data_IF_970862954507
#
_entry.id   IF_970862954507
#
_cell.length_a   1.000
_cell.length_b   1.000
_cell.length_c   1.000
_cell.angle_alpha   90.00
_cell.angle_beta   90.00
_cell.angle_gamma   90.00
#
_symmetry.space_group_name_H-M   'P 1'
#
loop_
_entity.id
_entity.type
_entity.pdbx_description
1 polymer ?
#
# COMPACT_ATOMS: atom_id res chain seq x y z
N UNK A 1 9.31 10.15 11.89
CA UNK A 1 9.01 11.62 12.14
C UNK A 1 10.32 12.04 10.82
N UNK A 2 11.05 11.74 10.71
CA UNK A 2 12.39 12.45 9.43
C UNK A 2 11.94 11.74 8.43
N UNK A 3 11.33 10.70 8.01
CA UNK A 3 11.02 9.96 6.67
C UNK A 3 10.07 11.53 5.48
N UNK A 4 8.90 11.41 6.40
CA UNK A 4 7.78 12.37 5.70
C UNK A 4 8.54 13.50 5.53
N UNK A 5 9.93 13.78 6.37
CA UNK A 5 10.22 15.33 5.67
C UNK A 5 11.14 15.06 4.72
N UNK A 6 11.94 13.84 5.16
CA UNK A 6 12.59 13.70 3.77
C UNK A 6 12.18 13.70 2.15
N UNK A 7 10.57 12.97 2.22
CA UNK A 7 9.32 13.05 1.22
C UNK A 7 9.05 14.04 0.74
N UNK A 8 8.60 15.37 1.87
CA UNK A 8 8.41 16.41 1.47
C UNK A 8 9.66 17.30 0.91
N UNK A 9 10.79 17.33 1.69
CA UNK A 9 11.75 17.86 0.99
C UNK A 9 12.30 17.46 -0.77
N UNK A 10 11.60 16.34 -0.77
CA UNK A 10 12.54 15.90 -2.31
C UNK A 10 11.07 16.06 -3.02
N UNK A 11 9.35 16.13 -3.04
CA UNK A 11 8.62 16.94 -3.31
C UNK A 11 8.66 17.86 -3.86
N UNK A 12 9.38 18.90 -2.76
CA UNK A 12 9.41 20.40 -3.47
C UNK A 12 10.99 20.99 -4.30
N UNK A 13 11.86 20.08 -3.97
CA UNK A 13 13.17 20.20 -5.13
C UNK A 13 12.85 19.77 -6.50
N UNK A 14 11.92 18.87 -6.48
CA UNK A 14 11.67 17.98 -7.66
C UNK A 14 10.82 18.95 -8.46
N UNK A 15 10.00 19.54 -7.79
CA UNK A 15 8.62 20.16 -8.15
C UNK A 15 7.52 19.39 -8.73
N UNK A 16 7.53 18.07 -7.49
CA UNK A 16 6.64 16.93 -8.54
C UNK A 16 5.42 17.48 -7.90
N UNK A 17 4.28 16.84 -8.20
CA UNK A 17 2.79 16.84 -7.92
C UNK A 17 2.51 15.69 -7.14
N UNK A 18 2.67 15.55 -5.98
CA UNK A 18 3.04 14.95 -4.97
C UNK A 18 2.08 15.28 -3.38
N UNK A 19 1.48 14.84 -2.62
CA UNK A 19 1.23 14.74 -1.34
C UNK A 19 1.83 13.72 -0.38
N UNK A 20 1.68 14.19 0.90
CA UNK A 20 2.15 13.36 1.76
C UNK A 20 1.59 13.54 2.90
N UNK A 21 1.20 12.27 3.89
CA UNK A 21 0.09 13.40 5.00
C UNK A 21 0.99 11.88 5.75
N UNK A 22 1.28 12.34 6.98
CA UNK A 22 2.18 11.75 8.07
C UNK A 22 1.03 11.47 9.52
N UNK A 23 0.49 10.04 9.04
CA UNK A 23 -0.80 9.58 10.23
C UNK A 23 -0.42 7.94 9.59
N UNK A 24 -1.22 7.15 10.35
CA UNK A 24 -0.65 5.38 9.99
C UNK A 24 -1.84 5.81 8.71
N UNK A 25 -1.65 4.38 7.80
CA UNK A 25 -2.73 3.98 7.23
C UNK A 25 -4.32 3.44 7.30
N UNK A 26 -4.19 2.67 8.31
CA UNK A 26 -5.46 2.63 9.03
C UNK A 26 -5.97 4.03 9.50
N UNK A 27 -5.60 5.26 9.99
CA UNK A 27 -6.08 6.14 10.37
C UNK A 27 -6.43 7.36 8.77
N UNK A 28 -5.64 7.11 8.04
CA UNK A 28 -5.57 7.75 6.57
C UNK A 28 -6.97 7.92 6.11
N UNK A 29 -6.94 5.75 5.63
CA UNK A 29 -8.14 5.24 5.19
C UNK A 29 -9.62 5.55 5.87
N UNK A 30 -9.58 6.01 7.34
CA UNK A 30 -10.61 6.08 7.78
C UNK A 30 -11.23 7.35 7.57
N UNK A 31 -10.58 8.80 7.89
CA UNK A 31 -10.59 10.25 8.01
C UNK A 31 -10.38 11.14 6.66
N UNK A 32 -9.72 10.18 5.83
CA UNK A 32 -9.81 10.88 4.76
C UNK A 32 -10.44 11.00 3.79
N UNK A 33 -11.21 11.64 3.25
CA UNK A 33 -12.42 11.28 1.77
C UNK A 33 -11.30 10.44 0.34
N UNK A 34 -12.53 9.76 -0.08
CA UNK A 34 -12.44 8.61 -0.61
C UNK A 34 -11.36 9.37 -2.00
N UNK A 35 -10.16 8.81 -2.52
CA UNK A 35 -9.68 9.40 -3.63
C UNK A 35 -9.17 8.43 -4.58
N UNK A 36 -9.47 8.22 -5.94
CA UNK A 36 -9.25 6.37 -6.47
C UNK A 36 -7.98 6.49 -6.88
N UNK A 37 -6.89 5.85 -6.72
CA UNK A 37 -5.56 5.44 -7.47
C UNK A 37 -5.83 4.33 -8.27
N UNK A 38 -4.97 4.17 -9.81
CA UNK A 38 -4.69 3.23 -10.33
C UNK A 38 -3.71 2.04 -10.06
N UNK A 39 -2.77 2.47 -9.25
CA UNK A 39 -1.73 1.99 -8.54
C UNK A 39 -2.14 2.12 -7.19
N UNK A 40 -1.69 0.84 -5.98
CA UNK A 40 -1.55 0.79 -4.82
C UNK A 40 -0.62 0.28 -4.15
N UNK A 41 0.48 0.87 -3.62
CA UNK A 41 1.46 0.24 -2.78
C UNK A 41 2.12 0.49 -1.81
N UNK A 42 1.63 -0.79 -1.11
CA UNK A 42 1.57 -1.33 0.50
C UNK A 42 2.55 -1.95 0.91
N UNK A 43 3.60 -1.17 1.73
CA UNK A 43 4.58 -1.65 1.89
C UNK A 43 5.04 -1.43 3.52
N UNK A 44 4.29 -2.45 4.37
CA UNK A 44 3.70 -2.16 5.86
C UNK A 44 5.40 -2.65 6.68
N UNK A 45 5.61 -2.61 7.64
CA UNK A 45 6.34 -3.16 8.63
C UNK A 45 6.55 -4.42 8.80
N UNK A 46 7.31 -5.06 8.67
CA UNK A 46 7.37 -6.77 9.28
C UNK A 46 6.31 -7.22 9.97
N UNK A 47 6.62 -6.24 11.50
CA UNK A 47 5.97 -6.40 12.51
C UNK A 47 4.46 -6.66 12.47
N UNK A 48 3.94 -5.78 11.03
CA UNK A 48 2.31 -5.76 11.19
C UNK A 48 1.45 -7.62 10.42
N UNK A 49 1.10 -8.08 11.05
CA UNK A 49 0.48 -9.17 10.57
C UNK A 49 -0.21 -9.10 9.39
N UNK A 50 -0.32 -10.00 8.45
CA UNK A 50 -0.65 -10.47 7.18
C UNK A 50 -1.72 -10.22 6.69
N UNK A 51 -2.81 -10.59 8.13
CA UNK A 51 -4.44 -11.03 8.06
C UNK A 51 -4.57 -8.95 7.93
N UNK A 52 -4.01 -8.28 8.73
CA UNK A 52 -4.13 -6.98 8.98
C UNK A 52 -3.72 -5.98 7.48
N UNK A 53 -2.72 -6.47 7.02
CA UNK A 53 -2.51 -6.30 5.84
C UNK A 53 -3.58 -5.90 4.53
N UNK A 54 -4.25 -7.31 5.14
CA UNK A 54 -5.26 -7.46 3.59
C UNK A 54 -6.91 -7.39 4.04
N UNK A 55 -6.93 -6.70 5.44
CA UNK A 55 -7.70 -5.93 5.87
C UNK A 55 -7.42 -4.63 5.16
N UNK A 56 -6.32 -3.67 5.22
CA UNK A 56 -6.24 -2.77 4.92
C UNK A 56 -6.24 -2.48 3.00
N UNK A 57 -5.91 -3.60 2.39
CA UNK A 57 -6.13 -4.10 1.08
C UNK A 57 -8.01 -3.69 0.88
N UNK A 58 -8.25 -4.25 1.73
CA UNK A 58 -9.83 -4.41 1.10
C UNK A 58 -10.76 -3.05 1.14
N UNK A 59 -10.04 -2.48 1.96
CA UNK A 59 -10.86 -0.76 2.50
C UNK A 59 -10.06 0.12 1.31
N UNK A 60 -9.02 -0.34 0.86
CA UNK A 60 -8.20 0.69 -0.20
C UNK A 60 -8.95 0.06 -1.51
N UNK A 61 -9.56 -0.74 -1.70
CA UNK A 61 -10.09 -1.61 -3.30
C UNK A 61 -11.35 -1.47 -2.98
N UNK A 62 -12.20 -0.42 -1.93
CA UNK A 62 -13.36 -0.35 -1.27
C UNK A 62 -13.54 0.89 -2.01
N UNK A 63 -12.74 2.03 -1.78
CA UNK A 63 -12.80 3.14 -1.12
C UNK A 63 -12.12 4.11 -1.79
N UNK A 64 -10.78 4.03 -2.07
CA UNK A 64 -9.34 4.09 -2.43
C UNK A 64 -8.65 4.10 -4.12
N UNK A 65 -9.36 2.78 -4.77
CA UNK A 65 -8.68 1.96 -5.98
C UNK A 65 -9.66 2.39 -6.69
N UNK A 66 -9.20 2.88 -8.21
CA UNK A 66 -10.07 2.68 -9.72
C UNK A 66 -10.73 0.91 -9.55
N UNK A 67 -11.42 1.15 -10.40
CA UNK A 67 -11.96 -0.18 -10.87
C UNK A 67 -10.93 -1.34 -10.88
N UNK A 68 -9.68 -0.97 -11.98
CA UNK A 68 -8.82 -1.76 -12.43
C UNK A 68 -7.11 -1.39 -11.71
N UNK A 69 -7.56 -0.82 -10.34
CA UNK A 69 -6.15 -0.71 -9.84
C UNK A 69 -5.29 -1.70 -9.63
N UNK A 70 -3.91 -1.60 -9.67
CA UNK A 70 -2.75 -2.47 -9.40
C UNK A 70 -2.82 -2.75 -8.28
N UNK A 71 -2.22 -3.69 -7.32
CA UNK A 71 -2.07 -3.41 -6.17
C UNK A 71 -0.86 -4.28 -5.91
N UNK A 72 0.23 -3.55 -5.37
CA UNK A 72 1.84 -3.96 -5.20
C UNK A 72 1.76 -4.18 -3.45
N UNK A 73 1.52 -5.72 -3.05
CA UNK A 73 1.90 -5.71 -1.48
C UNK A 73 3.70 -6.19 -1.22
N UNK A 74 4.13 -5.59 0.01
CA UNK A 74 5.14 -6.22 0.13
C UNK A 74 5.02 -6.91 1.09
N UNK A 75 5.59 -8.13 1.02
CA UNK A 75 5.57 -9.35 2.88
C UNK A 75 7.25 -9.39 2.74
N UNK A 76 7.56 -9.85 4.09
CA UNK A 76 8.32 -11.08 4.14
C UNK A 76 8.06 -12.69 3.44
N UNK A 77 9.48 -13.13 2.71
CA UNK A 77 9.17 -13.98 2.35
C UNK A 77 8.44 -15.09 3.12
N UNK A 78 8.89 -15.48 4.18
CA UNK A 78 8.58 -16.13 5.19
C UNK A 78 6.98 -16.38 5.64
N UNK A 79 6.39 -15.02 5.61
CA UNK A 79 4.86 -14.80 5.76
C UNK A 79 4.08 -14.79 4.85
N UNK A 80 3.34 -15.76 4.15
CA UNK A 80 2.55 -15.64 2.77
C UNK A 80 1.47 -15.05 3.00
N UNK A 81 1.04 -13.98 1.95
CA UNK A 81 0.44 -13.02 1.94
C UNK A 81 -1.01 -14.12 0.97
N UNK A 82 -2.14 -13.66 1.83
CA UNK A 82 -3.35 -13.82 1.00
C UNK A 82 -4.66 -12.47 0.72
N UNK A 83 -4.69 -12.36 -0.78
CA UNK A 83 -5.97 -11.55 -0.79
C UNK A 83 -6.62 -11.57 -0.32
N UNK A 84 -7.40 -10.13 -0.14
CA UNK A 84 -8.63 -10.23 0.36
C UNK A 84 -9.81 -10.60 -0.75
N UNK A 85 -10.51 -10.72 -0.60
CA UNK A 85 -12.22 -11.07 -1.08
C UNK A 85 -12.24 -10.05 -2.17
N UNK A 86 -12.44 -10.13 -3.80
CA UNK A 86 -12.57 -8.45 -4.51
C UNK A 86 -10.93 -8.29 -5.18
N UNK A 87 -10.30 -8.76 -4.59
CA UNK A 87 -8.30 -8.72 -5.22
C UNK A 87 -8.08 -9.79 -5.77
N UNK A 88 -7.98 -10.21 -7.24
CA UNK A 88 -7.31 -11.17 -7.91
C UNK A 88 -6.10 -11.34 -7.71
N UNK A 89 -5.51 -12.63 -7.83
CA UNK A 89 -4.08 -12.54 -7.25
C UNK A 89 -3.42 -12.35 -8.88
N UNK A 90 -2.39 -12.46 -9.37
CA UNK A 90 -2.03 -11.79 -10.87
C UNK A 90 -0.74 -12.52 -10.79
N UNK A 91 0.29 -12.43 -9.78
CA UNK A 91 1.58 -12.90 -9.22
C UNK A 91 2.61 -12.24 -8.28
N UNK A 92 3.32 -13.18 -8.17
CA UNK A 92 4.29 -12.82 -6.99
C UNK A 92 5.33 -13.10 -7.42
N UNK A 93 6.41 -12.04 -6.66
CA UNK A 93 8.12 -12.36 -6.78
C UNK A 93 9.21 -12.29 -5.66
N UNK A 94 9.54 -13.00 -5.50
CA UNK A 94 10.56 -13.36 -4.20
C UNK A 94 12.20 -12.84 -4.68
N UNK A 95 12.52 -11.92 -3.81
CA UNK A 95 13.67 -11.10 -3.80
C UNK A 95 14.50 -11.12 -2.34
N UNK A 96 15.25 -12.11 -2.16
CA UNK A 96 16.23 -12.68 -0.84
C UNK A 96 14.68 -12.93 0.19
N UNK A 97 14.50 -12.01 1.07
CA UNK A 97 13.88 -12.43 2.43
C UNK A 97 12.74 -11.19 1.73
N UNK A 98 12.01 -10.63 0.63
CA UNK A 98 10.89 -10.25 0.54
C UNK A 98 10.40 -10.79 -0.76
N UNK A 99 9.18 -10.78 -0.63
CA UNK A 99 7.94 -10.99 -1.51
C UNK A 99 7.15 -9.86 -2.18
N UNK A 100 7.19 -9.64 -3.37
CA UNK A 100 5.85 -8.65 -3.70
C UNK A 100 5.19 -8.99 -4.71
N UNK A 101 3.69 -9.10 -3.65
CA UNK A 101 2.77 -9.98 -4.25
C UNK A 101 1.73 -8.53 -5.27
N UNK A 102 1.28 -9.19 -6.47
CA UNK A 102 0.42 -8.42 -7.62
C UNK A 102 -0.91 -9.00 -7.64
N UNK A 103 -1.68 -7.52 -7.84
CA UNK A 103 -3.62 -8.01 -7.76
C UNK A 103 -4.41 -7.14 -8.00
N UNK A 104 -5.47 -7.38 -8.81
CA UNK A 104 -6.09 -6.09 -9.25
C UNK A 104 -7.51 -6.49 -8.54
#
# INVERSE_FOLDING_TARGET
>A
ARAAVVVRNNIKALGAHASVTRVTAERYLRDSPPDAFGLELVDPPYAVPTEQVAALVAIIKKAFAEPEALFVVERATRDPFVWPEGVEPLRHKAYGDTTLWYGH
#
